data_IF_180861230328
#
_entry.id   IF_180861230328
#
_cell.length_a   1.000
_cell.length_b   1.000
_cell.length_c   1.000
_cell.angle_alpha   90.00
_cell.angle_beta   90.00
_cell.angle_gamma   90.00
#
_symmetry.space_group_name_H-M   'P 1'
#
loop_
_entity.id
_entity.type
_entity.pdbx_description
1 polymer ?
#
# COMPACT_ATOMS: atom_id res chain seq x y z
N UNK A 1 10.26 14.14 16.31
CA UNK A 1 9.37 13.55 16.32
C UNK A 1 8.71 13.29 15.15
N UNK A 2 8.84 11.54 14.37
CA UNK A 2 7.80 11.25 13.94
C UNK A 2 6.54 11.43 13.28
N UNK A 3 5.76 11.57 12.22
CA UNK A 3 4.21 11.92 11.76
C UNK A 3 4.64 10.95 10.69
N UNK A 4 2.58 10.42 10.32
CA UNK A 4 1.73 10.01 9.72
C UNK A 4 0.74 10.67 8.89
N UNK A 5 0.91 11.74 7.70
CA UNK A 5 -0.07 12.58 7.39
C UNK A 5 -0.55 12.34 5.71
N UNK A 6 -1.54 12.77 5.49
CA UNK A 6 -2.13 13.04 4.16
C UNK A 6 -2.09 14.09 3.36
N UNK A 7 -1.19 14.61 2.56
CA UNK A 7 -1.31 15.70 1.85
C UNK A 7 -2.60 16.24 0.95
N UNK A 8 -2.81 17.66 0.26
CA UNK A 8 -3.69 17.64 -0.33
C UNK A 8 -3.75 16.86 -1.50
N UNK A 9 -2.91 16.03 -2.05
CA UNK A 9 -3.23 14.81 -3.36
C UNK A 9 -3.80 13.37 -2.98
N UNK A 10 -3.69 13.51 -1.47
CA UNK A 10 -4.28 12.35 -1.05
C UNK A 10 -2.88 11.09 -0.81
N UNK A 11 -1.71 11.95 -1.23
CA UNK A 11 -0.48 11.32 -0.69
C UNK A 11 -0.13 10.90 0.49
N UNK A 12 0.25 9.56 1.64
CA UNK A 12 0.36 9.89 2.55
C UNK A 12 1.97 10.24 2.79
N UNK A 13 2.31 11.08 3.64
CA UNK A 13 3.51 11.65 4.14
C UNK A 13 4.27 11.29 5.28
N UNK A 14 5.26 10.67 5.31
CA UNK A 14 5.78 9.68 6.65
C UNK A 14 7.16 10.49 6.91
N UNK A 15 7.13 11.52 8.06
CA UNK A 15 8.11 12.20 8.77
C UNK A 15 8.92 11.60 9.88
N UNK A 16 10.53 11.61 9.48
CA UNK A 16 11.05 11.61 10.42
C UNK A 16 11.58 12.48 11.05
N UNK A 17 13.04 12.32 11.72
CA UNK A 17 13.55 13.47 12.16
C UNK A 17 14.36 14.20 10.97
N UNK A 18 15.10 13.28 10.44
CA UNK A 18 15.95 13.80 9.53
C UNK A 18 15.72 13.37 7.94
N UNK A 19 14.82 12.82 7.67
CA UNK A 19 14.10 12.81 6.84
C UNK A 19 12.69 12.24 6.60
N UNK A 20 12.18 12.48 5.69
CA UNK A 20 10.23 12.20 5.20
C UNK A 20 10.42 11.23 3.50
N UNK A 21 9.28 10.99 3.49
CA UNK A 21 8.83 10.43 2.54
C UNK A 21 7.77 10.29 2.12
N UNK A 22 6.88 10.94 0.83
CA UNK A 22 5.83 10.82 0.60
C UNK A 22 5.37 9.70 -0.38
N UNK A 23 4.42 8.92 0.19
CA UNK A 23 3.43 7.57 -0.87
C UNK A 23 2.51 8.12 -1.16
N UNK A 24 2.96 7.59 -2.86
CA UNK A 24 1.57 8.07 -3.45
C UNK A 24 0.96 6.65 -4.27
N UNK A 25 -0.24 6.05 -5.02
CA UNK A 25 -0.35 5.33 -5.35
C UNK A 25 0.72 4.02 -6.25
N UNK A 26 1.52 4.87 -6.49
CA UNK A 26 2.46 4.01 -7.69
C UNK A 26 4.20 4.45 -7.26
N UNK A 27 4.24 5.26 -6.38
CA UNK A 27 5.85 5.37 -6.27
C UNK A 27 6.01 6.00 -4.92
N UNK A 28 6.91 5.98 -4.60
CA UNK A 28 7.58 7.18 -3.13
C UNK A 28 8.53 7.66 -3.90
N UNK A 29 8.37 9.40 -3.08
CA UNK A 29 9.34 10.41 -3.00
C UNK A 29 9.31 10.48 -1.85
N UNK A 30 11.34 10.40 -1.93
CA UNK A 30 12.17 11.12 -0.99
C UNK A 30 12.48 12.84 -0.77
N UNK A 31 12.58 13.02 0.47
CA UNK A 31 12.58 14.61 0.59
C UNK A 31 13.74 15.21 -0.09
N UNK A 32 14.63 14.18 -0.78
CA UNK A 32 15.57 14.43 -1.38
C UNK A 32 15.31 15.06 -3.02
N UNK A 33 14.10 14.39 -3.56
CA UNK A 33 13.57 14.47 -4.22
C UNK A 33 13.93 13.14 -5.75
N UNK A 34 14.15 12.05 -5.15
CA UNK A 34 14.79 10.64 -5.64
C UNK A 34 13.52 10.49 -5.32
N UNK A 35 12.88 9.48 -6.78
CA UNK A 35 11.60 8.90 -6.78
C UNK A 35 11.89 7.23 -6.98
N UNK A 36 11.11 6.40 -6.06
CA UNK A 36 11.22 5.18 -5.81
C UNK A 36 9.93 4.74 -6.80
N UNK A 37 10.31 3.94 -8.30
CA UNK A 37 8.89 3.55 -8.69
C UNK A 37 9.44 2.31 -9.37
N UNK A 38 8.61 1.26 -9.76
CA UNK A 38 8.39 0.26 -10.66
C UNK A 38 7.43 0.00 -11.83
N UNK A 39 7.97 0.38 -12.53
CA UNK A 39 7.64 0.02 -13.89
C UNK A 39 7.00 -1.49 -14.80
N UNK A 40 7.32 -2.51 -13.65
CA UNK A 40 6.67 -3.80 -14.34
C UNK A 40 5.26 -3.12 -14.16
N UNK A 41 4.51 -3.27 -15.03
CA UNK A 41 2.66 -3.55 -15.31
C UNK A 41 2.58 -5.21 -15.92
N UNK A 42 3.05 -6.16 -14.63
CA UNK A 42 2.86 -7.49 -14.87
C UNK A 42 3.19 -8.38 -14.19
N UNK A 43 2.85 -8.65 -13.69
CA UNK A 43 3.48 -10.39 -12.85
C UNK A 43 3.61 -10.68 -11.29
N UNK A 44 4.33 -11.42 -10.45
CA UNK A 44 4.93 -11.56 -9.61
C UNK A 44 5.65 -10.13 -8.96
N UNK A 45 5.81 -10.10 -7.31
CA UNK A 45 6.21 -9.21 -6.68
C UNK A 45 7.55 -8.84 -7.09
N UNK A 46 7.45 -7.74 -7.61
CA UNK A 46 8.43 -7.14 -7.96
C UNK A 46 9.81 -6.58 -7.60
N UNK A 47 9.46 -6.03 -6.30
CA UNK A 47 10.41 -5.35 -5.32
C UNK A 47 9.77 -5.47 -4.35
N UNK A 48 10.75 -5.47 -3.06
CA UNK A 48 10.15 -4.99 -1.89
C UNK A 48 11.68 -3.81 -1.77
N UNK A 49 11.04 -3.08 -0.85
CA UNK A 49 11.95 -2.28 -0.28
C UNK A 49 11.44 -1.81 1.15
N UNK A 50 12.47 -1.99 2.51
CA UNK A 50 12.20 -1.44 3.80
C UNK A 50 12.91 -0.05 4.41
N UNK A 51 12.84 0.61 5.24
CA UNK A 51 13.46 1.64 5.73
C UNK A 51 12.63 1.91 7.32
N UNK A 52 13.82 3.11 7.67
CA UNK A 52 12.98 3.01 9.42
C UNK A 52 12.78 4.34 9.64
N UNK A 53 11.92 5.17 9.72
CA UNK A 53 12.15 6.88 9.92
C UNK A 53 11.69 6.89 11.69
N UNK A 54 12.71 6.97 12.79
CA UNK A 54 12.71 7.39 13.40
C UNK A 54 11.97 6.08 14.58
N UNK A 55 10.93 6.68 14.65
CA UNK A 55 10.03 5.54 15.02
C UNK A 55 8.55 4.90 14.39
N UNK A 56 8.74 5.29 12.90
CA UNK A 56 7.94 4.61 12.21
C UNK A 56 8.69 3.63 11.21
N UNK A 57 8.40 2.26 11.40
CA UNK A 57 9.09 1.04 10.68
C UNK A 57 8.19 1.57 8.95
N UNK A 58 9.09 1.25 7.79
CA UNK A 58 8.17 1.63 6.53
C UNK A 58 8.48 0.74 5.38
N UNK A 59 7.34 -0.38 4.77
CA UNK A 59 7.60 -1.61 4.03
C UNK A 59 7.15 -1.01 2.70
N UNK A 60 7.73 -1.07 1.59
CA UNK A 60 6.77 -0.95 0.48
C UNK A 60 6.97 -2.08 -0.45
N UNK A 61 5.91 -2.62 -0.80
CA UNK A 61 5.57 -3.89 -1.83
C UNK A 61 5.46 -3.24 -3.16
N UNK A 62 6.13 -3.42 -3.94
CA UNK A 62 5.86 -3.13 -5.55
C UNK A 62 5.25 -4.20 -6.29
N UNK A 63 3.57 -4.52 -6.44
CA UNK A 63 3.25 -5.48 -7.12
C UNK A 63 3.27 -4.90 -8.90
N UNK A 64 3.59 -5.99 -8.92
CA UNK A 64 3.40 -6.09 -10.69
C UNK A 64 1.77 -6.80 -10.94
N UNK A 65 0.93 -6.58 -10.28
CA UNK A 65 -0.54 -7.14 -10.40
C UNK A 65 -1.25 -6.49 -9.53
N UNK A 66 -2.31 -5.72 -10.41
CA UNK A 66 -3.12 -5.04 -10.34
C UNK A 66 -4.09 -4.50 -11.67
N UNK A 67 -5.03 -3.60 -11.26
CA UNK A 67 -5.78 -2.83 -12.91
C UNK A 67 -5.11 -2.69 -13.97
N UNK A 68 -3.72 -1.85 -13.42
CA UNK A 68 -2.86 -1.16 -14.15
C UNK A 68 -1.74 -1.93 -14.25
N UNK A 69 -1.17 -2.73 -13.10
CA UNK A 69 -0.03 -2.82 -12.80
C UNK A 69 1.30 -2.14 -12.51
N UNK A 70 1.76 -2.63 -11.26
CA UNK A 70 2.86 -1.32 -10.76
C UNK A 70 2.29 -1.04 -9.71
N UNK A 71 1.48 -1.68 -9.19
CA UNK A 71 0.51 -1.07 -8.14
C UNK A 71 1.47 -1.34 -6.44
N UNK A 72 1.38 -0.07 -5.42
CA UNK A 72 2.35 -0.29 -4.38
C UNK A 72 1.08 -0.58 -3.62
N UNK A 73 1.55 -1.61 -2.42
CA UNK A 73 1.06 -1.59 -1.09
C UNK A 73 2.08 -1.49 -0.07
N UNK A 74 2.15 -0.74 1.20
CA UNK A 74 2.82 0.06 1.55
C UNK A 74 2.32 -0.60 3.39
N UNK A 75 3.31 -1.44 4.47
CA UNK A 75 3.11 -1.24 5.75
C UNK A 75 3.61 -0.33 6.47
N UNK A 76 2.85 0.84 7.18
CA UNK A 76 3.47 1.71 8.18
C UNK A 76 3.20 0.91 9.66
N UNK A 77 4.85 0.52 10.15
CA UNK A 77 4.47 0.38 11.62
C UNK A 77 5.23 1.38 12.51
N UNK A 78 4.17 1.70 13.78
CA UNK A 78 4.74 2.94 14.72
C UNK A 78 4.99 2.13 15.71
N UNK A 79 6.22 2.16 15.88
CA UNK A 79 6.79 1.31 16.96
C UNK A 79 7.31 1.84 18.37
N UNK A 80 7.56 1.56 19.35
CA UNK A 80 8.34 1.78 20.90
C UNK A 80 9.71 1.92 20.51
N UNK A 81 10.78 2.38 21.48
CA UNK A 81 11.87 2.22 21.92
C UNK A 81 11.73 0.83 21.98
N UNK A 82 11.68 -0.30 22.69
CA UNK A 82 11.70 -1.52 22.63
C UNK A 82 11.03 -2.30 21.51
N UNK A 83 11.03 -1.73 20.59
CA UNK A 83 10.32 -2.70 19.55
C UNK A 83 8.79 -2.75 18.77
N UNK A 84 8.32 -2.76 20.04
CA UNK A 84 6.93 -3.26 19.96
C UNK A 84 5.92 -2.49 19.21
N UNK A 85 5.02 -3.10 18.21
CA UNK A 85 3.93 -2.61 17.34
C UNK A 85 2.71 -1.82 18.26
N UNK A 86 2.83 -0.14 18.21
CA UNK A 86 2.15 0.51 18.55
C UNK A 86 0.63 0.67 17.91
N UNK A 87 1.01 0.59 16.74
CA UNK A 87 -0.19 0.91 15.80
C UNK A 87 0.48 0.53 14.31
N UNK A 88 -0.43 -0.39 13.76
CA UNK A 88 -0.66 -0.69 12.14
C UNK A 88 -0.85 0.26 11.21
N UNK A 89 -0.46 0.25 10.23
CA UNK A 89 -1.04 0.93 9.03
C UNK A 89 -0.80 0.81 7.41
N UNK A 90 -2.32 0.46 6.43
CA UNK A 90 -1.12 -0.33 5.83
C UNK A 90 -2.35 0.93 4.10
N UNK A 91 -1.61 1.14 3.13
CA UNK A 91 -1.75 1.89 1.99
C UNK A 91 -1.97 1.00 0.75
N UNK A 92 -2.70 0.52 0.05
CA UNK A 92 -3.33 -0.05 -1.12
C UNK A 92 -2.93 0.63 -1.92
N UNK A 93 -2.84 1.70 -2.31
CA UNK A 93 -2.58 1.96 -3.76
C UNK A 93 -3.27 2.06 -5.02
N UNK A 94 -3.35 2.12 -5.67
CA UNK A 94 -4.12 2.10 -7.10
C UNK A 94 -4.59 0.35 -7.05
N UNK A 95 -4.17 -0.14 -5.96
CA UNK A 95 -5.14 -1.28 -6.16
C UNK A 95 -6.49 -1.49 -5.95
N UNK A 96 -7.01 -0.42 -5.58
CA UNK A 96 -8.19 -0.14 -4.54
C UNK A 96 -8.90 0.61 -5.98
N UNK A 97 -10.07 0.00 -6.09
CA UNK A 97 -11.22 0.78 -7.14
C UNK A 97 -12.79 0.83 -6.29
N UNK A 98 -13.31 2.02 -6.84
CA UNK A 98 -14.74 1.05 -6.65
C UNK A 98 -15.15 0.65 -7.32
N UNK A 99 -15.33 1.20 -8.64
CA UNK A 99 -15.83 -0.11 -9.85
C UNK A 99 -15.12 -0.65 -10.22
N UNK A 100 -15.10 -2.01 -10.24
CA UNK A 100 -14.34 -3.13 -11.19
C UNK A 100 -14.90 -3.19 -12.59
N UNK A 101 -13.27 -3.04 -13.97
CA UNK A 101 -13.77 -2.66 -14.95
C UNK A 101 -14.00 -4.06 -15.46
N UNK A 102 -14.82 -3.98 -16.88
CA UNK A 102 -15.35 -5.46 -17.53
C UNK A 102 -14.49 -5.92 -18.26
N UNK A 103 -13.02 -5.73 -17.47
CA UNK A 103 -12.07 -7.03 -18.04
C UNK A 103 -10.93 -7.22 -16.81
N UNK A 104 -11.11 -8.02 -16.21
CA UNK A 104 -10.16 -7.91 -14.74
C UNK A 104 -8.77 -9.13 -15.34
N UNK A 105 -7.46 -8.41 -15.07
CA UNK A 105 -6.22 -9.45 -15.31
C UNK A 105 -6.64 -10.37 -13.80
N UNK A 106 -6.59 -11.74 -14.22
CA UNK A 106 -6.35 -12.68 -13.34
C UNK A 106 -4.83 -12.61 -11.86
N UNK A 107 -4.01 -11.51 -12.34
CA UNK A 107 -3.32 -11.50 -11.33
C UNK A 107 -3.45 -10.08 -9.97
N UNK A 108 -4.98 -9.27 -10.68
CA UNK A 108 -5.28 -8.81 -9.75
C UNK A 108 -6.05 -9.40 -8.32
N UNK A 109 -6.80 -10.29 -8.85
CA UNK A 109 -7.50 -10.78 -7.22
C UNK A 109 -5.93 -11.49 -6.05
N UNK A 110 -5.13 -11.83 -7.02
CA UNK A 110 -4.20 -12.48 -6.27
C UNK A 110 -2.88 -10.79 -5.47
N UNK A 111 -3.02 -10.13 -6.13
CA UNK A 111 -2.59 -9.00 -5.36
C UNK A 111 -3.55 -8.28 -3.75
N UNK A 112 -4.75 -8.06 -4.33
CA UNK A 112 -5.74 -7.89 -3.24
C UNK A 112 -5.64 -8.91 -1.96
N UNK A 113 -5.37 -10.35 -2.36
CA UNK A 113 -5.05 -11.19 -1.14
C UNK A 113 -3.98 -11.05 -0.83
N UNK A 114 -2.98 -10.63 -1.54
CA UNK A 114 -1.69 -10.37 -0.43
C UNK A 114 -1.76 -9.18 0.35
N UNK A 115 -2.68 -7.74 -0.22
CA UNK A 115 -3.02 -7.19 0.58
C UNK A 115 -3.63 -7.64 1.94
N UNK A 116 -4.86 -8.22 2.04
CA UNK A 116 -5.77 -8.83 3.23
C UNK A 116 -4.70 -8.79 4.08
N UNK A 117 -3.53 -10.10 3.51
CA UNK A 117 -2.56 -10.67 4.52
C UNK A 117 -1.99 -9.69 5.17
N UNK A 118 -1.53 -8.40 4.80
CA UNK A 118 -1.69 -7.81 6.09
C UNK A 118 -2.19 -6.90 6.37
N UNK A 119 -3.04 -6.91 6.74
CA UNK A 119 -4.67 -6.53 7.10
C UNK A 119 -4.89 -6.78 8.20
N UNK A 120 -3.83 -6.87 9.51
CA UNK A 120 -4.49 -7.42 10.40
C UNK A 120 -5.82 -7.51 11.98
N UNK A 121 -5.88 -7.09 12.85
CA UNK A 121 -7.00 -7.32 13.75
C UNK A 121 -6.62 -5.41 14.10
N UNK A 122 -7.21 -4.21 13.95
CA UNK A 122 -6.80 -3.37 14.31
C UNK A 122 -5.54 -2.38 13.66
N UNK A 123 -5.40 -2.69 12.41
CA UNK A 123 -4.97 -2.19 11.64
C UNK A 123 -5.83 -1.45 10.31
N UNK A 124 -4.81 -0.01 10.36
CA UNK A 124 -5.90 1.44 9.44
C UNK A 124 -5.22 1.42 8.31
N UNK A 125 -6.13 1.26 7.16
CA UNK A 125 -6.25 1.21 5.76
C UNK A 125 -6.39 3.09 5.81
N UNK A 126 -5.19 3.34 5.12
CA UNK A 126 -4.75 4.83 4.36
C UNK A 126 -4.82 5.11 2.96
N UNK A 127 -5.78 5.95 2.91
CA UNK A 127 -5.86 6.88 1.31
C UNK A 127 -5.71 5.49 0.63
N UNK A 128 -6.92 5.11 0.21
CA UNK A 128 -8.14 5.71 0.64
C UNK A 128 -8.41 5.33 1.62
N UNK A 129 -9.78 6.19 2.21
CA UNK A 129 -10.67 5.51 3.45
C UNK A 129 -11.79 4.46 3.03
N UNK A 130 -11.32 2.97 3.51
CA UNK A 130 -11.68 2.21 3.26
C UNK A 130 -11.76 1.02 4.58
N UNK A 131 -12.36 -0.18 4.94
CA UNK A 131 -12.20 -0.75 5.91
C UNK A 131 -11.76 -2.40 5.04
N UNK A 132 -10.94 -2.92 5.62
CA UNK A 132 -10.76 -4.47 5.32
C UNK A 132 -11.87 -5.12 4.64
N UNK A 133 -13.45 -5.01 5.23
CA UNK A 133 -14.45 -5.96 4.59
C UNK A 133 -14.69 -4.75 3.16
N UNK A 134 -13.93 -3.84 3.12
CA UNK A 134 -14.26 -3.21 1.84
C UNK A 134 -13.38 -3.95 0.40
N UNK A 135 -12.17 -4.11 0.75
CA UNK A 135 -11.16 -4.89 0.25
C UNK A 135 -11.07 -6.10 0.33
N UNK A 136 -11.89 -6.84 1.05
CA UNK A 136 -12.78 -8.46 0.99
C UNK A 136 -13.88 -8.23 -0.37
N UNK A 137 -14.35 -7.30 -0.16
CA UNK A 137 -15.45 -6.71 -0.87
C UNK A 137 -15.02 -7.07 -2.66
N UNK A 138 -14.32 -5.84 -2.78
CA UNK A 138 -13.31 -6.14 -4.02
C UNK A 138 -12.71 -7.57 -4.30
N UNK A 139 -12.48 -7.92 -3.69
CA UNK A 139 -11.63 -9.48 -3.84
C UNK A 139 -12.70 -10.43 -4.45
N UNK A 140 -13.89 -10.42 -3.83
CA UNK A 140 -14.64 -11.32 -3.83
C UNK A 140 -15.42 -11.27 -5.32
N UNK A 141 -15.62 -9.58 -5.94
CA UNK A 141 -16.07 -9.00 -6.95
C UNK A 141 -15.11 -9.66 -7.80
N UNK A 142 -13.98 -9.59 -7.46
CA UNK A 142 -12.83 -9.83 -8.65
C UNK A 142 -12.79 -11.19 -9.15
N UNK A 143 -13.21 -12.08 -8.17
CA UNK A 143 -12.92 -13.48 -8.53
C UNK A 143 -14.44 -14.34 -8.82
N UNK A 144 -15.50 -13.31 -8.50
CA UNK A 144 -16.88 -13.31 -9.69
C UNK A 144 -16.52 -12.97 -10.79
N UNK A 145 -15.83 -12.11 -11.30
CA UNK A 145 -15.75 -11.43 -13.03
C UNK A 145 -15.15 -12.32 -13.77
N UNK A 146 -14.17 -13.40 -12.82
CA UNK A 146 -13.16 -14.08 -13.30
C UNK A 146 -13.68 -15.75 -13.46
N UNK A 147 -14.62 -15.91 -12.53
CA UNK A 147 -15.06 -17.76 -12.63
C UNK A 147 -16.58 -17.65 -12.68
N UNK A 148 -17.73 -16.27 -12.78
CA UNK A 148 -18.85 -16.52 -13.21
C UNK A 148 -19.52 -15.85 -14.05
#
# INVERSE_FOLDING_TARGET
MSSISENSDGHIVVEGDERSLTIGPYEVVLDDGTTIAHESRGGSLASVWATQLDRISVEVMHLGDGPEGGELVTSLAAVSEDGAVLASYVLVGALWTDEVPGTVPPSWPVAVDLALGLVGDGTVLLAPDIAKDDLETLHQRLLGALHG
#
